data_IF_019119195977
#
_entry.id   IF_019119195977
#
_cell.length_a   1.000
_cell.length_b   1.000
_cell.length_c   1.000
_cell.angle_alpha   90.00
_cell.angle_beta   90.00
_cell.angle_gamma   90.00
#
_symmetry.space_group_name_H-M   'P 1'
#
loop_
_entity.id
_entity.type
_entity.pdbx_description
1 polymer ?
#
# COMPACT_ATOMS: atom_id res chain seq x y z
N UNK A 1 -4.25 25.74 5.91
CA UNK A 1 -3.89 24.04 5.79
C UNK A 1 -3.38 23.77 7.40
N UNK A 2 -4.00 22.89 7.89
CA UNK A 2 -3.18 22.20 8.99
C UNK A 2 -1.98 21.59 8.62
N UNK A 3 -1.02 21.51 9.48
CA UNK A 3 0.29 20.70 9.16
C UNK A 3 -0.60 19.20 9.92
N UNK A 4 -0.14 18.22 8.94
CA UNK A 4 -0.36 16.58 9.41
C UNK A 4 0.69 16.63 10.09
N UNK A 5 0.46 16.90 11.24
CA UNK A 5 1.20 15.92 12.62
C UNK A 5 0.62 15.04 12.78
N UNK A 6 2.03 13.96 12.98
CA UNK A 6 1.71 12.52 12.77
C UNK A 6 2.00 12.21 14.48
N UNK A 7 1.48 12.14 15.01
CA UNK A 7 1.95 11.82 16.46
C UNK A 7 3.19 10.97 16.47
N UNK A 8 4.16 11.05 17.72
CA UNK A 8 5.33 9.86 18.00
C UNK A 8 4.70 8.69 18.17
N UNK A 9 3.27 8.90 18.80
CA UNK A 9 2.61 7.89 19.65
C UNK A 9 0.98 8.02 19.73
N UNK A 10 0.40 7.09 19.37
CA UNK A 10 -1.19 6.92 19.39
C UNK A 10 -2.03 6.19 20.08
N UNK A 11 -2.01 7.48 21.75
CA UNK A 11 -2.42 6.88 22.32
C UNK A 11 -3.60 5.86 22.63
N UNK A 12 -3.54 4.93 23.54
CA UNK A 12 -5.46 3.75 23.30
C UNK A 12 -5.53 3.44 21.93
N UNK A 13 -4.23 3.13 21.05
CA UNK A 13 -4.72 2.29 19.86
C UNK A 13 -3.79 1.66 20.05
N UNK A 14 -3.06 0.61 21.19
CA UNK A 14 -2.55 -0.05 21.26
C UNK A 14 -3.01 -1.81 20.86
N UNK A 15 -4.29 -1.48 20.77
CA UNK A 15 -4.60 -2.85 20.59
C UNK A 15 -4.60 -2.93 18.82
N UNK A 16 -5.46 -2.11 18.16
CA UNK A 16 -5.28 -2.34 16.78
C UNK A 16 -3.61 -1.98 15.68
N UNK A 17 -2.70 -1.06 16.35
CA UNK A 17 -1.40 -1.75 16.10
C UNK A 17 -1.13 -2.81 16.97
N UNK A 18 -0.96 -3.79 17.32
CA UNK A 18 -0.88 -4.07 17.69
C UNK A 18 -1.26 -5.73 16.67
N UNK A 19 -2.26 -5.67 16.60
CA UNK A 19 -3.37 -6.09 15.35
C UNK A 19 -2.60 -5.84 13.78
N UNK A 20 -2.69 -4.82 13.38
CA UNK A 20 -1.80 -4.32 12.05
C UNK A 20 -0.50 -4.78 12.37
N UNK A 21 0.42 -4.88 13.05
CA UNK A 21 1.71 -4.85 13.27
C UNK A 21 1.83 -6.32 13.44
N UNK A 22 1.14 -7.18 13.95
CA UNK A 22 0.79 -8.78 13.49
C UNK A 22 0.94 -9.15 12.36
N UNK A 23 0.13 -8.84 11.77
CA UNK A 23 0.24 -9.17 10.35
C UNK A 23 1.28 -8.80 9.07
N UNK A 24 1.30 -7.77 9.50
CA UNK A 24 2.66 -7.35 8.86
C UNK A 24 3.96 -7.61 9.16
N UNK A 25 4.32 -7.67 10.50
CA UNK A 25 5.60 -8.42 10.84
C UNK A 25 6.46 -9.32 10.30
N UNK A 26 5.82 -10.48 9.24
CA UNK A 26 6.27 -11.04 8.37
C UNK A 26 7.06 -10.74 7.19
N UNK A 27 6.94 -9.62 7.03
CA UNK A 27 7.75 -8.60 6.04
C UNK A 27 9.24 -8.41 6.57
N UNK A 28 9.28 -8.40 7.98
CA UNK A 28 10.62 -8.22 8.72
C UNK A 28 11.36 -9.78 8.56
N UNK A 29 10.84 -11.04 8.05
CA UNK A 29 11.06 -12.15 7.88
C UNK A 29 11.57 -12.87 6.54
N UNK A 30 11.25 -11.70 5.29
CA UNK A 30 10.87 -12.29 4.33
C UNK A 30 10.12 -12.71 3.61
N UNK A 31 9.15 -13.12 4.50
CA UNK A 31 7.75 -13.70 4.38
C UNK A 31 6.77 -12.78 3.86
N UNK A 32 5.76 -13.15 2.77
CA UNK A 32 4.70 -12.15 2.17
C UNK A 32 3.79 -12.20 3.41
N UNK A 33 3.62 -11.02 4.20
CA UNK A 33 1.95 -10.82 4.52
C UNK A 33 0.91 -10.89 3.95
N UNK A 34 0.35 -11.05 5.05
CA UNK A 34 -1.47 -11.13 4.41
C UNK A 34 -2.19 -9.92 3.97
N UNK A 35 -2.78 -10.09 3.01
CA UNK A 35 -3.57 -8.68 2.65
C UNK A 35 -4.77 -8.14 3.84
N UNK A 36 -4.89 -7.54 4.19
CA UNK A 36 -5.86 -6.52 5.44
C UNK A 36 -6.67 -5.56 4.60
N UNK A 37 -8.22 -5.52 5.27
CA UNK A 37 -8.85 -4.36 4.90
C UNK A 37 -9.74 -4.30 6.25
N UNK A 38 -9.59 -2.98 6.45
CA UNK A 38 -9.65 -2.06 7.69
C UNK A 38 -11.22 -1.12 7.96
N UNK A 39 -11.92 -1.16 8.14
CA UNK A 39 -13.61 -0.75 7.99
C UNK A 39 -13.76 0.03 9.45
N UNK A 40 -14.41 0.91 9.13
CA UNK A 40 -14.85 1.79 10.25
C UNK A 40 -15.36 3.04 9.94
N UNK A 41 -16.02 4.03 10.77
CA UNK A 41 -16.41 4.78 10.63
C UNK A 41 -15.36 6.22 10.26
N UNK A 42 -15.59 7.07 9.53
CA UNK A 42 -14.39 8.30 9.47
C UNK A 42 -14.03 9.03 10.64
N UNK A 43 -12.69 8.86 11.03
CA UNK A 43 -12.58 9.74 11.94
C UNK A 43 -12.24 8.86 13.25
N UNK A 44 -12.05 7.57 13.04
CA UNK A 44 -11.96 6.61 13.87
C UNK A 44 -10.47 6.28 14.11
N UNK A 45 -9.30 6.79 13.17
CA UNK A 45 -8.08 6.78 13.45
C UNK A 45 -7.06 5.89 12.23
N UNK A 46 -7.73 4.84 11.46
CA UNK A 46 -7.68 3.91 10.81
C UNK A 46 -6.25 4.46 10.30
N UNK A 47 -6.62 5.74 9.30
CA UNK A 47 -5.30 6.25 8.67
C UNK A 47 -4.19 6.47 9.10
N UNK A 48 -4.38 6.98 10.39
CA UNK A 48 -3.38 7.21 11.41
C UNK A 48 -2.36 6.16 12.09
N UNK A 49 -3.14 5.04 12.53
CA UNK A 49 -2.42 3.87 12.93
C UNK A 49 -1.76 3.10 11.98
N UNK A 50 -2.48 3.07 10.47
CA UNK A 50 -1.88 2.76 9.62
C UNK A 50 -0.43 3.23 9.13
N UNK A 51 -0.45 4.71 9.48
CA UNK A 51 0.83 5.02 8.80
C UNK A 51 1.59 4.79 9.89
N UNK A 52 1.57 5.00 11.00
CA UNK A 52 2.25 4.81 12.35
C UNK A 52 2.74 3.67 11.73
N UNK A 53 1.88 2.13 12.05
CA UNK A 53 2.60 0.97 11.52
C UNK A 53 3.34 0.76 10.79
N UNK A 54 3.48 1.75 9.67
CA UNK A 54 4.01 1.71 8.19
C UNK A 54 5.58 2.54 8.46
N UNK A 55 5.37 3.76 9.06
CA UNK A 55 6.89 4.00 9.58
C UNK A 55 7.23 3.03 10.48
N UNK A 56 7.23 2.37 11.64
CA UNK A 56 7.98 1.67 12.49
C UNK A 56 8.60 0.12 12.01
N UNK A 57 7.52 -0.03 10.72
CA UNK A 57 7.98 -1.59 9.73
C UNK A 57 9.34 -0.79 9.21
N UNK A 58 9.17 0.11 8.32
CA UNK A 58 10.06 0.51 7.57
C UNK A 58 11.76 0.69 8.55
N UNK A 59 11.08 1.31 9.44
CA UNK A 59 12.36 1.84 10.43
C UNK A 59 12.96 0.24 11.37
N UNK A 60 11.94 0.07 11.57
CA UNK A 60 12.72 -1.81 11.67
C UNK A 60 12.63 -2.96 10.68
N UNK A 61 12.84 -2.58 9.33
CA UNK A 61 13.41 -3.11 7.89
C UNK A 61 14.43 -2.74 8.00
N UNK A 62 14.99 -1.47 7.96
CA UNK A 62 16.29 -0.35 7.98
C UNK A 62 17.10 -1.05 9.23
N UNK A 63 17.12 -1.45 10.53
CA UNK A 63 17.52 -1.70 11.48
C UNK A 63 17.81 -3.14 11.51
N UNK A 64 16.98 -3.76 10.72
CA UNK A 64 17.05 -5.36 10.69
C UNK A 64 18.00 -5.93 9.30
N UNK A 65 18.66 -4.52 7.79
CA UNK A 65 18.93 -5.01 6.88
C UNK A 65 17.83 -5.54 5.58
N UNK A 66 16.52 -5.79 6.21
CA UNK A 66 15.59 -6.07 5.12
C UNK A 66 14.70 -5.03 4.35
N UNK A 67 14.46 -5.79 2.96
CA UNK A 67 14.25 -4.55 1.98
C UNK A 67 12.56 -4.27 2.40
N UNK A 68 11.92 -3.59 2.94
CA UNK A 68 10.36 -3.12 3.00
C UNK A 68 10.57 -1.76 2.51
N UNK A 69 9.74 -1.81 1.41
CA UNK A 69 8.66 -0.66 1.03
C UNK A 69 7.58 -0.45 1.39
N UNK A 70 7.26 0.78 1.49
CA UNK A 70 5.86 1.32 2.31
C UNK A 70 5.40 2.18 1.19
N UNK A 71 4.01 1.93 0.41
CA UNK A 71 3.57 3.44 -0.69
C UNK A 71 2.19 3.21 0.56
N UNK A 72 1.84 4.75 0.74
CA UNK A 72 0.74 4.98 0.84
C UNK A 72 -0.38 5.46 -0.19
N UNK A 73 -1.56 5.67 -0.38
CA UNK A 73 -2.09 6.32 -1.77
C UNK A 73 -3.85 6.31 -1.13
N UNK A 74 -3.96 7.42 -1.13
CA UNK A 74 -5.93 7.91 -0.98
C UNK A 74 -6.06 8.29 -2.27
N UNK A 75 -6.86 7.10 -2.15
CA UNK A 75 -8.49 6.67 -3.32
C UNK A 75 -9.11 7.94 -3.62
N UNK A 76 -8.91 8.85 -2.43
CA UNK A 76 -9.99 10.04 -2.94
C UNK A 76 -9.27 10.65 -3.83
N UNK A 77 -7.96 11.27 -4.22
CA UNK A 77 -7.29 11.72 -5.04
C UNK A 77 -6.73 10.72 -6.25
N UNK A 78 -6.68 9.55 -5.62
CA UNK A 78 -6.02 8.46 -6.83
C UNK A 78 -7.28 7.34 -7.11
N UNK A 79 -8.54 7.64 -7.91
CA UNK A 79 -9.58 7.06 -7.96
C UNK A 79 -9.55 5.89 -9.28
N UNK A 80 -8.52 5.77 -10.16
CA UNK A 80 -9.11 5.41 -11.39
C UNK A 80 -8.05 3.86 -10.85
N UNK A 81 -8.26 2.71 -12.00
CA UNK A 81 -6.86 2.00 -12.55
C UNK A 81 -5.93 2.38 -12.82
N UNK A 82 -5.69 2.88 -13.73
CA UNK A 82 -4.92 3.39 -14.67
C UNK A 82 -3.92 4.40 -13.71
N UNK A 83 -4.45 4.76 -12.41
CA UNK A 83 -3.61 5.99 -11.78
C UNK A 83 -3.25 5.52 -10.70
N UNK A 84 -4.23 4.54 -10.38
CA UNK A 84 -3.69 3.83 -9.00
C UNK A 84 -2.41 2.88 -9.26
N UNK A 85 -2.14 2.04 -10.55
CA UNK A 85 -0.88 1.76 -11.03
C UNK A 85 0.44 2.32 -11.43
N UNK A 86 -0.36 3.55 -11.78
CA UNK A 86 1.19 4.58 -12.17
C UNK A 86 1.79 5.10 -11.07
N UNK A 87 0.79 5.70 -10.45
CA UNK A 87 1.22 5.96 -8.94
C UNK A 87 2.07 4.86 -8.38
N UNK A 88 1.60 3.60 -7.86
CA UNK A 88 2.97 2.78 -6.90
C UNK A 88 4.15 2.80 -7.88
N UNK A 89 4.14 2.25 -9.77
CA UNK A 89 4.70 2.16 -10.60
C UNK A 89 5.76 3.21 -10.45
N UNK A 90 5.80 4.72 -10.29
CA UNK A 90 6.14 6.13 -10.08
C UNK A 90 6.90 6.43 -8.55
N UNK A 91 6.60 5.69 -7.73
CA UNK A 91 6.83 5.64 -6.82
C UNK A 91 8.30 5.36 -6.64
N UNK A 92 8.85 4.02 -7.18
CA UNK A 92 10.17 3.52 -7.64
C UNK A 92 10.65 4.19 -8.91
N UNK A 93 10.34 5.28 -9.33
CA UNK A 93 11.02 5.78 -10.44
C UNK A 93 11.72 6.62 -10.40
N UNK A 94 12.86 7.29 -9.99
CA UNK A 94 13.20 8.64 -9.57
C UNK A 94 13.57 9.07 -10.88
N UNK A 95 13.62 8.95 -11.92
CA UNK A 95 13.98 9.76 -12.97
C UNK A 95 13.08 9.92 -14.11
N UNK A 96 12.51 11.05 -13.90
CA UNK A 96 11.72 11.69 -14.56
C UNK A 96 11.48 10.99 -16.05
N UNK A 97 12.13 10.85 -16.69
CA UNK A 97 12.04 10.92 -18.12
C UNK A 97 11.32 9.52 -17.95
N UNK A 98 11.87 8.59 -17.08
CA UNK A 98 11.13 7.36 -17.23
C UNK A 98 9.70 6.44 -16.67
N UNK A 99 9.26 8.10 -15.86
CA UNK A 99 7.76 8.04 -14.88
C UNK A 99 7.14 7.52 -16.53
N UNK A 100 6.28 6.70 -16.00
CA UNK A 100 5.00 7.00 -16.88
C UNK A 100 4.15 7.69 -16.57
N UNK A 101 3.49 8.29 -17.95
CA UNK A 101 2.74 9.53 -18.37
C UNK A 101 1.49 9.48 -17.34
N UNK A 102 0.53 10.54 -17.28
CA UNK A 102 -0.31 10.60 -17.05
C UNK A 102 -1.30 9.79 -17.66
N UNK A 103 -1.43 9.82 -18.47
CA UNK A 103 -2.49 9.33 -19.44
C UNK A 103 -1.32 8.78 -20.74
N UNK A 104 -2.16 7.75 -21.70
CA UNK A 104 -1.56 7.49 -23.05
C UNK A 104 -0.90 6.05 -23.14
N UNK A 105 -0.45 5.37 -22.01
CA UNK A 105 0.04 4.10 -22.06
C UNK A 105 -1.32 3.04 -21.85
N UNK A 106 -1.19 1.94 -22.65
CA UNK A 106 -1.96 0.80 -22.33
C UNK A 106 -2.33 0.54 -21.04
N UNK A 107 -3.55 0.08 -20.11
CA UNK A 107 -3.17 0.02 -18.82
C UNK A 107 -2.37 -1.46 -18.54
N UNK A 108 -2.45 -2.40 -19.36
CA UNK A 108 -1.74 -3.85 -19.18
C UNK A 108 0.11 -2.90 -19.61
N UNK A 109 0.21 -2.21 -20.28
CA UNK A 109 1.72 -1.73 -20.36
C UNK A 109 2.07 -1.24 -18.77
N UNK A 110 1.10 -0.13 -18.42
CA UNK A 110 1.36 0.33 -16.92
C UNK A 110 1.37 -0.70 -16.05
N UNK A 111 0.63 -1.63 -15.90
CA UNK A 111 0.71 -2.66 -14.91
C UNK A 111 2.15 -3.86 -15.50
N UNK A 112 2.08 -4.15 -16.41
CA UNK A 112 4.01 -4.78 -16.74
C UNK A 112 5.03 -4.18 -15.92
N UNK A 113 4.97 -2.54 -16.29
CA UNK A 113 5.49 -1.37 -15.94
C UNK A 113 6.05 -1.57 -14.10
N UNK A 114 4.84 -1.43 -13.52
CA UNK A 114 4.59 -1.81 -12.17
C UNK A 114 5.28 -3.34 -11.85
N UNK A 115 5.20 -4.19 -12.22
CA UNK A 115 5.79 -5.38 -11.75
C UNK A 115 7.55 -4.82 -11.90
N UNK A 116 7.64 -4.79 -13.24
CA UNK A 116 8.98 -4.68 -13.51
C UNK A 116 9.53 -3.84 -12.54
N UNK A 117 9.17 -3.00 -11.74
CA UNK A 117 9.80 -1.85 -11.17
C UNK A 117 9.87 -2.56 -9.55
N UNK A 118 8.78 -3.17 -9.40
CA UNK A 118 8.49 -4.10 -7.68
C UNK A 118 9.93 -4.86 -8.04
N UNK A 119 9.74 -5.90 -8.93
CA UNK A 119 11.19 -7.01 -9.40
C UNK A 119 11.84 -6.46 -9.01
N UNK A 120 12.61 -4.80 -9.56
CA UNK A 120 13.72 -4.27 -9.65
C UNK A 120 14.18 -4.12 -8.22
N UNK A 121 13.25 -3.87 -7.42
CA UNK A 121 13.45 -3.19 -5.94
C UNK A 121 13.78 -4.27 -5.06
N UNK A 122 12.83 -5.78 -5.45
CA UNK A 122 13.07 -6.75 -4.28
C UNK A 122 12.59 -6.58 -3.00
N UNK A 123 12.73 -7.64 -2.13
CA UNK A 123 11.30 -7.76 -0.99
C UNK A 123 10.19 -7.50 -0.81
N UNK A 124 9.80 -6.63 -0.04
CA UNK A 124 8.51 -6.57 0.46
C UNK A 124 7.72 -5.45 0.15
N UNK A 125 7.04 -5.17 -0.63
CA UNK A 125 6.36 -4.23 -0.98
C UNK A 125 4.99 -3.88 0.16
N UNK A 126 4.72 -2.81 1.16
CA UNK A 126 3.42 -3.18 1.57
C UNK A 126 2.64 -1.51 0.74
N UNK A 127 1.22 -2.05 0.17
CA UNK A 127 0.76 -1.21 -0.53
C UNK A 127 -0.67 -0.81 0.55
N UNK A 128 -0.67 0.72 0.91
CA UNK A 128 -1.69 1.34 1.64
C UNK A 128 -2.84 2.00 0.60
N UNK A 129 -4.29 1.36 0.36
CA UNK A 129 -5.01 2.74 -0.46
C UNK A 129 -6.31 2.79 0.74
N UNK A 130 -6.25 4.05 1.03
CA UNK A 130 -7.06 5.01 1.67
C UNK A 130 -8.12 5.00 0.98
N UNK A 131 -9.39 4.86 1.80
CA UNK A 131 -10.12 5.77 1.06
C UNK A 131 -10.49 4.53 0.08
N UNK A 132 -10.32 3.48 0.35
CA UNK A 132 -10.13 2.30 -0.92
C UNK A 132 -11.74 2.49 -1.49
N UNK A 133 -12.71 2.48 -0.62
CA UNK A 133 -14.54 2.67 -1.25
C UNK A 133 -14.96 4.14 -2.76
N UNK A 134 -13.81 4.50 -2.70
CA UNK A 134 -13.56 5.71 -3.43
C UNK A 134 -13.16 5.63 -5.04
N UNK A 135 -12.62 3.99 -4.71
CA UNK A 135 -11.62 3.48 -6.43
C UNK A 135 -13.25 2.87 -7.09
N UNK A 136 -12.53 3.48 -8.19
CA UNK A 136 -13.37 2.98 -9.63
C UNK A 136 -13.05 1.54 -10.06
N UNK A 137 -14.16 0.99 -9.69
CA UNK A 137 -14.01 -0.18 -10.06
C UNK A 137 -13.02 -1.23 -9.35
N UNK A 138 -12.90 -2.44 -9.49
CA UNK A 138 -12.04 -3.67 -8.24
C UNK A 138 -11.16 -4.48 -9.21
N UNK A 139 -10.59 -3.92 -10.38
CA UNK A 139 -9.58 -4.73 -11.66
C UNK A 139 -8.35 -4.17 -10.88
N UNK A 140 -8.10 -3.36 -10.13
CA UNK A 140 -7.03 -2.89 -9.55
C UNK A 140 -6.57 -3.54 -8.32
N UNK A 141 -7.70 -3.51 -7.93
CA UNK A 141 -7.44 -4.43 -6.38
C UNK A 141 -7.35 -6.00 -6.50
N UNK A 142 -7.87 -6.70 -7.54
CA UNK A 142 -7.74 -7.77 -8.48
C UNK A 142 -6.59 -8.08 -8.95
N UNK A 143 -6.09 -7.33 -9.73
CA UNK A 143 -5.00 -7.05 -10.44
C UNK A 143 -3.60 -7.21 -8.73
N UNK A 144 -3.64 -6.16 -7.90
CA UNK A 144 -2.65 -6.33 -6.98
C UNK A 144 -2.63 -7.66 -6.47
N UNK A 145 -3.97 -7.74 -6.01
CA UNK A 145 -4.06 -8.69 -4.57
C UNK A 145 -3.57 -10.42 -5.29
N UNK A 146 -3.57 -10.59 -6.44
CA UNK A 146 -2.58 -11.49 -7.13
C UNK A 146 -1.16 -11.17 -7.98
N UNK A 147 -0.92 -10.40 -8.14
CA UNK A 147 0.50 -10.37 -8.17
C UNK A 147 1.56 -10.77 -7.99
N UNK A 148 1.62 -11.66 -7.14
CA UNK A 148 2.60 -12.49 -5.91
C UNK A 148 2.89 -13.20 -6.84
N UNK A 149 1.95 -13.71 -7.77
CA UNK A 149 2.25 -15.04 -8.18
C UNK A 149 2.74 -15.08 -9.89
N UNK A 150 3.17 -13.94 -10.06
CA UNK A 150 4.22 -13.30 -11.15
C UNK A 150 5.63 -12.61 -10.49
N UNK A 151 5.84 -12.68 -9.37
CA UNK A 151 6.82 -12.01 -8.78
C UNK A 151 8.02 -13.41 -8.32
N UNK A 152 8.83 -12.87 -8.67
CA UNK A 152 10.16 -14.21 -7.84
C UNK A 152 11.03 -13.16 -6.89
N UNK A 153 11.14 -12.10 -7.20
CA UNK A 153 12.29 -11.96 -5.75
C UNK A 153 11.35 -10.74 -5.18
N UNK A 154 10.22 -10.41 -5.59
CA UNK A 154 9.41 -9.69 -4.30
C UNK A 154 8.22 -10.07 -4.48
N UNK A 155 7.57 -9.13 -3.20
CA UNK A 155 6.70 -9.84 -2.68
C UNK A 155 5.53 -8.40 -2.51
N UNK A 156 4.03 -8.34 -2.49
CA UNK A 156 2.93 -7.43 -2.20
C UNK A 156 1.98 -7.82 -0.80
N UNK A 157 1.88 -6.84 -0.63
CA UNK A 157 0.56 -6.99 0.65
C UNK A 157 0.03 -5.63 0.27
N UNK A 158 -1.18 -5.65 0.35
CA UNK A 158 -2.21 -4.67 0.49
C UNK A 158 -3.23 -4.30 1.87
N UNK A 159 -3.08 -3.13 2.33
CA UNK A 159 -4.13 -2.98 3.19
C UNK A 159 -5.09 -1.47 2.96
N UNK A 160 -6.22 -2.23 2.68
CA UNK A 160 -7.54 -1.26 2.03
C UNK A 160 -7.47 -0.91 3.48
N UNK A 161 -8.01 0.35 3.29
CA UNK A 161 -8.96 1.00 4.34
C UNK A 161 -9.83 1.76 3.65
N UNK A 162 -11.26 1.19 4.19
CA UNK A 162 -12.25 1.83 3.72
C UNK A 162 -13.75 2.23 4.97
N UNK A 163 -14.34 3.66 4.56
CA UNK A 163 -15.04 4.08 5.51
C UNK A 163 -16.48 3.56 5.24
N UNK A 164 -16.67 2.81 4.31
CA UNK A 164 -18.10 2.04 3.93
C UNK A 164 -17.81 0.08 4.95
N UNK A 165 -19.05 0.65 5.90
CA UNK A 165 -19.07 -0.80 6.18
C UNK A 165 -19.65 -1.91 5.43
N UNK A 166 -20.46 -1.63 4.26
CA UNK A 166 -20.85 -2.78 3.05
C UNK A 166 -19.98 -2.98 2.82
N UNK A 167 -18.44 -2.47 2.29
CA UNK A 167 -17.50 -3.09 1.77
C UNK A 167 -17.54 -4.72 1.54
N UNK A 168 -18.16 -5.24 2.47
CA UNK A 168 -17.79 -6.91 2.95
C UNK A 168 -17.72 -7.50 1.42
N UNK A 169 -17.92 -7.77 0.23
CA UNK A 169 -18.40 -8.54 -1.15
C UNK A 169 -16.76 -8.15 -1.96
N UNK A 170 -15.41 -8.64 -0.98
CA UNK A 170 -14.56 -8.58 -2.25
C UNK A 170 -13.74 -9.92 -1.54
#
# INVERSE_FOLDING_TARGET
MRPTFMPEILPHRDEEINSLASVLAPALRDETPSNVFIYGKTGTGKTAVTKFVGRELLKKGKETGKKVNFIYINCEVVDTQYRLLQNIANHFINEWSERIPFTGWPTDEVFAKLKQMIEKQGGITVIILDEVDKLKGDEALYNLSRVNSDLGNARVSIVGISNDLKFTEF
#
